data_IF_567725414913
#
_entry.id   IF_567725414913
#
_cell.length_a   1.000
_cell.length_b   1.000
_cell.length_c   1.000
_cell.angle_alpha   90.00
_cell.angle_beta   90.00
_cell.angle_gamma   90.00
#
_symmetry.space_group_name_H-M   'P 1'
#
loop_
_entity.id
_entity.type
_entity.pdbx_description
1 polymer ?
#
# COMPACT_ATOMS: atom_id res chain seq x y z
N UNK A 1 17.22 19.30 -32.94
CA UNK A 1 16.82 18.05 -34.01
C UNK A 1 15.89 17.18 -32.94
N UNK A 2 14.17 17.35 -32.77
CA UNK A 2 13.88 16.73 -31.35
C UNK A 2 14.73 15.55 -31.11
N UNK A 3 14.72 15.20 -30.12
CA UNK A 3 15.12 14.20 -29.33
C UNK A 3 13.87 13.36 -28.66
N UNK A 4 13.02 12.24 -29.63
CA UNK A 4 11.76 12.28 -28.96
C UNK A 4 11.79 10.96 -27.75
N UNK A 5 13.18 10.53 -27.61
CA UNK A 5 13.60 9.43 -26.86
C UNK A 5 13.77 10.23 -25.10
N UNK A 6 14.77 11.01 -25.47
CA UNK A 6 14.92 12.18 -23.96
C UNK A 6 13.25 12.68 -23.90
N UNK A 7 12.69 13.40 -24.58
CA UNK A 7 11.52 14.09 -24.37
C UNK A 7 10.71 12.84 -23.51
N UNK A 8 10.59 11.88 -23.95
CA UNK A 8 9.71 11.05 -23.59
C UNK A 8 10.35 10.34 -21.88
N UNK A 9 11.42 10.48 -21.84
CA UNK A 9 12.14 9.71 -20.61
C UNK A 9 11.77 11.04 -19.65
N UNK A 10 12.27 12.34 -19.66
CA UNK A 10 12.13 13.22 -19.20
C UNK A 10 11.12 13.66 -18.65
N UNK A 11 9.56 13.13 -19.97
CA UNK A 11 8.13 13.34 -19.40
C UNK A 11 7.61 12.04 -18.43
N UNK A 12 8.15 11.18 -18.51
CA UNK A 12 7.80 9.72 -17.77
C UNK A 12 8.25 10.21 -16.24
N UNK A 13 9.71 10.89 -16.39
CA UNK A 13 10.38 10.54 -14.62
C UNK A 13 9.57 12.18 -14.23
N UNK A 14 9.28 13.25 -14.74
CA UNK A 14 8.46 14.41 -14.66
C UNK A 14 7.01 14.09 -13.55
N UNK A 15 6.43 13.10 -14.77
CA UNK A 15 4.86 12.74 -14.36
C UNK A 15 5.21 11.61 -12.94
N UNK A 16 6.06 11.49 -12.54
CA UNK A 16 6.25 10.13 -11.33
C UNK A 16 6.67 10.91 -9.88
N UNK A 17 8.00 12.21 -10.53
CA UNK A 17 7.65 13.05 -9.21
C UNK A 17 6.41 13.49 -9.06
N UNK A 18 5.59 14.48 -10.08
CA UNK A 18 4.14 15.04 -9.63
C UNK A 18 3.63 13.59 -8.80
N UNK A 19 3.07 12.47 -9.33
CA UNK A 19 2.76 11.34 -8.59
C UNK A 19 3.17 11.69 -7.28
N UNK A 20 4.74 11.22 -7.14
CA UNK A 20 5.07 10.88 -5.63
C UNK A 20 4.96 12.01 -4.78
N UNK A 21 5.10 13.69 -5.08
CA UNK A 21 4.88 14.63 -4.77
C UNK A 21 3.20 14.71 -3.55
N UNK A 22 2.63 14.01 -4.22
CA UNK A 22 1.04 13.82 -3.28
C UNK A 22 1.66 12.37 -2.14
N UNK A 23 2.43 11.67 -1.85
CA UNK A 23 2.44 10.74 -0.86
C UNK A 23 3.55 10.79 0.22
N UNK A 24 4.60 11.85 -0.11
CA UNK A 24 5.86 12.41 0.87
C UNK A 24 5.97 13.54 1.27
N UNK A 25 5.04 13.76 2.19
CA UNK A 25 4.77 15.29 2.75
C UNK A 25 6.24 16.13 3.38
N UNK A 26 7.17 15.60 3.05
CA UNK A 26 8.59 15.96 3.87
C UNK A 26 9.59 16.43 2.86
N UNK A 27 9.93 16.15 1.56
CA UNK A 27 10.82 16.37 0.32
C UNK A 27 10.12 17.37 -0.71
N UNK A 28 9.72 18.14 -0.28
CA UNK A 28 8.67 19.60 -0.60
C UNK A 28 9.56 19.95 -1.81
N UNK A 29 10.79 21.09 -1.69
CA UNK A 29 11.38 22.25 -2.36
C UNK A 29 12.63 21.50 -3.07
N UNK A 30 13.19 20.43 -3.09
CA UNK A 30 14.01 19.80 -4.04
C UNK A 30 13.02 19.04 -4.99
N UNK A 31 12.09 18.79 -4.47
CA UNK A 31 11.58 17.60 -5.85
C UNK A 31 10.65 19.22 -6.53
N UNK A 32 9.98 19.94 -6.17
CA UNK A 32 9.60 21.19 -6.44
C UNK A 32 10.51 21.92 -7.87
N UNK A 33 11.43 22.24 -7.36
CA UNK A 33 12.73 22.84 -8.02
C UNK A 33 12.87 21.95 -8.99
N UNK A 34 13.00 20.47 -8.88
CA UNK A 34 13.18 19.36 -10.33
C UNK A 34 12.23 19.16 -11.30
N UNK A 35 10.99 19.32 -10.67
CA UNK A 35 9.41 19.47 -11.53
C UNK A 35 9.75 20.82 -12.65
N UNK A 36 10.00 21.82 -11.38
CA UNK A 36 9.72 23.15 -12.55
C UNK A 36 11.00 22.92 -13.72
N UNK A 37 12.04 22.63 -13.24
CA UNK A 37 13.46 22.80 -14.46
C UNK A 37 12.63 21.41 -15.47
N UNK A 38 12.70 20.31 -15.24
CA UNK A 38 11.92 19.30 -16.20
C UNK A 38 11.00 20.00 -17.18
N UNK A 39 10.15 20.64 -16.61
CA UNK A 39 8.97 21.10 -16.88
C UNK A 39 9.57 22.20 -18.43
N UNK A 40 10.18 23.22 -18.09
CA UNK A 40 11.32 24.25 -18.42
C UNK A 40 11.54 23.46 -19.93
N UNK A 41 12.35 22.61 -19.54
CA UNK A 41 13.05 21.77 -20.17
C UNK A 41 12.01 20.88 -21.64
N UNK A 42 11.25 20.54 -20.96
CA UNK A 42 10.17 20.09 -21.84
C UNK A 42 9.90 20.78 -22.63
N UNK A 43 9.49 22.22 -22.41
CA UNK A 43 8.54 23.23 -23.13
C UNK A 43 9.54 23.80 -24.21
N UNK A 44 11.12 23.59 -23.59
CA UNK A 44 12.42 24.02 -24.26
C UNK A 44 12.29 23.46 -25.54
N UNK A 45 12.17 21.34 -25.21
CA UNK A 45 11.90 20.49 -26.33
C UNK A 45 10.49 20.49 -27.50
N UNK A 46 9.79 20.82 -26.77
CA UNK A 46 8.38 21.24 -27.38
C UNK A 46 8.51 22.67 -28.91
N UNK A 47 9.37 22.98 -28.33
CA UNK A 47 9.33 24.42 -29.50
C UNK A 47 10.30 24.12 -30.35
N UNK A 48 11.16 22.62 -30.50
CA UNK A 48 11.83 22.55 -31.86
C UNK A 48 10.82 21.75 -32.63
N UNK A 49 9.48 21.00 -32.38
CA UNK A 49 8.79 20.16 -32.87
C UNK A 49 8.40 21.59 -34.29
N UNK A 50 8.67 20.97 -35.27
CA UNK A 50 8.37 21.61 -36.49
C UNK A 50 6.94 21.70 -37.27
N UNK A 51 6.10 20.33 -36.83
CA UNK A 51 4.77 20.75 -36.71
C UNK A 51 3.90 21.24 -35.92
N UNK A 52 3.13 22.86 -36.37
CA UNK A 52 3.04 23.73 -35.42
C UNK A 52 1.68 23.82 -34.88
N UNK A 53 0.75 22.66 -35.04
CA UNK A 53 -0.88 21.90 -34.47
C UNK A 53 -0.01 20.94 -33.27
N UNK A 54 1.41 20.34 -33.48
CA UNK A 54 1.36 19.41 -32.84
C UNK A 54 2.52 19.63 -31.65
N UNK A 55 3.10 20.82 -32.18
CA UNK A 55 3.91 21.63 -30.86
C UNK A 55 2.41 22.59 -30.05
N UNK A 56 2.22 23.56 -30.38
CA UNK A 56 0.34 23.71 -30.10
C UNK A 56 -0.04 23.15 -29.20
N UNK A 57 -0.50 21.56 -29.35
CA UNK A 57 -0.86 20.82 -28.40
C UNK A 57 -0.05 20.28 -27.29
N UNK A 58 1.64 19.94 -27.60
CA UNK A 58 2.45 19.28 -26.93
C UNK A 58 2.44 20.17 -25.94
N UNK A 59 2.97 21.55 -26.16
CA UNK A 59 3.12 22.51 -25.16
C UNK A 59 1.48 23.12 -24.35
N UNK A 60 0.34 22.57 -24.58
CA UNK A 60 -0.15 22.65 -24.05
C UNK A 60 -0.71 21.44 -23.00
N UNK A 61 -0.08 20.46 -23.61
CA UNK A 61 -0.31 19.08 -22.42
C UNK A 61 0.95 19.55 -21.51
N UNK A 62 1.80 19.59 -21.94
CA UNK A 62 2.94 20.56 -20.43
C UNK A 62 2.48 21.39 -19.87
N UNK A 63 2.03 22.59 -20.23
CA UNK A 63 1.20 23.46 -19.30
C UNK A 63 0.24 22.96 -17.98
N UNK A 64 -0.72 21.54 -18.63
CA UNK A 64 -1.53 20.94 -18.08
C UNK A 64 -0.89 19.87 -16.96
N UNK A 65 0.28 19.70 -16.67
CA UNK A 65 0.82 18.99 -15.93
C UNK A 65 1.44 19.57 -14.76
N UNK A 66 1.37 20.82 -14.61
CA UNK A 66 1.52 21.76 -13.59
C UNK A 66 0.44 21.99 -12.79
N UNK A 67 -1.18 21.95 -13.35
CA UNK A 67 -2.51 21.98 -12.94
C UNK A 67 -2.57 21.04 -12.22
N UNK A 68 -3.17 21.73 -10.43
CA UNK A 68 -3.26 20.78 -9.65
C UNK A 68 -4.77 20.13 -10.18
N UNK A 69 -4.81 18.50 -10.01
CA UNK A 69 -5.94 17.60 -10.92
C UNK A 69 -7.61 18.28 -10.76
N UNK A 70 -7.97 19.31 -9.65
CA UNK A 70 -8.90 19.83 -9.54
C UNK A 70 -8.89 20.95 -10.89
N UNK A 71 -8.04 21.38 -11.18
CA UNK A 71 -8.18 22.32 -12.52
C UNK A 71 -8.33 21.53 -13.98
N UNK A 72 -7.89 20.93 -14.16
CA UNK A 72 -7.13 19.95 -15.10
C UNK A 72 -9.01 19.49 -15.79
N UNK A 73 -10.23 19.06 -14.81
CA UNK A 73 -11.26 19.05 -15.38
C UNK A 73 -12.32 20.28 -15.71
N UNK A 74 -11.90 21.05 -15.14
CA UNK A 74 -12.90 22.13 -15.74
C UNK A 74 -12.38 23.34 -17.47
N UNK A 75 -10.80 23.13 -17.63
CA UNK A 75 -10.47 23.62 -18.80
C UNK A 75 -10.83 22.52 -19.92
N UNK A 76 -10.40 21.56 -19.78
CA UNK A 76 -10.66 20.40 -20.90
C UNK A 76 -11.86 20.51 -21.30
N UNK A 77 -12.76 20.27 -20.30
CA UNK A 77 -14.63 20.73 -20.95
C UNK A 77 -15.02 21.85 -21.73
N UNK A 78 -14.55 22.81 -21.16
CA UNK A 78 -15.16 24.23 -21.37
C UNK A 78 -14.50 24.37 -23.04
N UNK A 79 -13.12 24.08 -23.51
CA UNK A 79 -12.55 24.21 -24.70
C UNK A 79 -13.08 22.85 -25.69
N UNK A 80 -13.56 21.93 -24.98
CA UNK A 80 -14.50 21.06 -26.31
C UNK A 80 -16.00 21.21 -26.62
N UNK A 81 -16.60 22.10 -25.53
CA UNK A 81 -17.61 22.84 -25.46
C UNK A 81 -17.59 23.79 -27.00
N UNK A 82 -16.70 24.64 -26.98
CA UNK A 82 -16.87 25.52 -27.99
C UNK A 82 -17.13 25.57 -29.52
N UNK A 83 -16.75 24.10 -29.76
CA UNK A 83 -16.81 23.59 -31.19
C UNK A 83 -17.95 22.75 -31.60
N UNK A 84 -18.73 22.13 -30.83
CA UNK A 84 -20.09 21.87 -31.10
C UNK A 84 -21.52 22.12 -31.04
N UNK A 85 -21.70 23.16 -31.75
CA UNK A 85 -22.69 23.83 -31.94
C UNK A 85 -23.55 22.59 -32.48
N UNK A 86 -24.94 22.29 -31.52
CA UNK A 86 -25.94 21.63 -31.36
C UNK A 86 -26.30 20.26 -31.67
N UNK A 87 -25.91 19.70 -30.16
CA UNK A 87 -26.94 18.70 -29.71
C UNK A 87 -26.85 18.83 -27.78
N UNK A 88 -27.23 19.86 -27.38
CA UNK A 88 -26.62 20.25 -26.01
C UNK A 88 -27.25 19.39 -24.89
N UNK A 89 -28.85 19.39 -25.11
CA UNK A 89 -30.13 19.14 -24.33
C UNK A 89 -29.56 17.12 -23.18
N UNK A 90 -29.16 16.18 -24.48
CA UNK A 90 -28.92 15.13 -23.57
C UNK A 90 -28.26 14.86 -23.42
N UNK A 91 -26.92 15.33 -24.06
CA UNK A 91 -25.13 15.53 -23.94
C UNK A 91 -25.02 15.57 -22.38
N UNK A 92 -25.80 16.93 -21.91
CA UNK A 92 -25.72 17.99 -20.73
C UNK A 92 -26.34 16.53 -19.23
N UNK A 93 -27.32 15.85 -19.74
CA UNK A 93 -27.78 14.77 -18.77
C UNK A 93 -27.04 13.49 -18.55
N UNK A 94 -26.26 13.17 -20.12
CA UNK A 94 -25.50 11.87 -19.90
C UNK A 94 -24.15 12.53 -19.17
N UNK A 95 -23.67 13.54 -19.14
CA UNK A 95 -22.59 14.14 -18.64
C UNK A 95 -22.49 14.63 -17.06
N UNK A 96 -23.92 14.81 -16.64
CA UNK A 96 -24.15 15.12 -15.42
C UNK A 96 -24.45 13.70 -14.51
N UNK A 97 -25.08 12.58 -14.85
CA UNK A 97 -24.65 11.53 -14.62
C UNK A 97 -23.40 10.96 -14.74
N UNK A 98 -22.49 10.57 -15.81
CA UNK A 98 -21.37 10.38 -15.37
C UNK A 98 -20.80 11.00 -14.49
N UNK A 99 -20.79 12.32 -14.14
CA UNK A 99 -20.19 13.10 -13.08
C UNK A 99 -20.80 12.52 -11.73
N UNK A 100 -22.00 12.24 -11.47
CA UNK A 100 -22.69 11.58 -10.55
C UNK A 100 -21.79 10.39 -10.11
N UNK A 101 -21.70 9.53 -11.08
CA UNK A 101 -21.37 7.93 -10.96
C UNK A 101 -20.27 7.89 -10.66
N UNK A 102 -19.26 9.06 -11.15
CA UNK A 102 -17.46 9.29 -10.68
C UNK A 102 -17.58 9.63 -9.51
N UNK A 103 -18.29 10.55 -8.95
CA UNK A 103 -18.02 10.51 -7.83
C UNK A 103 -18.58 9.78 -6.53
N UNK A 104 -19.60 9.05 -7.08
CA UNK A 104 -20.03 7.72 -5.80
C UNK A 104 -19.13 7.20 -5.96
N UNK A 105 -18.48 6.65 -7.27
CA UNK A 105 -17.67 5.71 -7.03
C UNK A 105 -16.38 6.32 -6.25
N UNK A 106 -16.02 7.76 -6.52
CA UNK A 106 -15.14 7.90 -5.88
C UNK A 106 -14.64 7.99 -4.40
N UNK A 107 -15.87 8.38 -3.95
CA UNK A 107 -15.95 8.02 -2.54
C UNK A 107 -16.57 6.45 -2.09
N UNK A 108 -17.02 5.66 -2.84
CA UNK A 108 -16.75 3.95 -2.61
C UNK A 108 -15.62 3.41 -2.33
N UNK A 109 -14.80 3.89 -3.90
CA UNK A 109 -12.85 3.76 -3.61
C UNK A 109 -12.48 4.05 -2.20
N UNK A 110 -12.52 5.46 -1.85
CA UNK A 110 -12.61 5.50 -0.42
C UNK A 110 -12.83 5.05 0.93
N UNK A 111 -14.14 5.01 0.79
CA UNK A 111 -14.36 3.73 1.96
C UNK A 111 -14.13 2.34 2.15
N UNK A 112 -13.83 1.77 0.94
CA UNK A 112 -12.86 0.57 0.65
C UNK A 112 -11.86 0.27 1.26
N UNK A 113 -10.96 1.74 0.89
CA UNK A 113 -9.47 1.80 1.38
C UNK A 113 -9.75 2.06 3.04
N UNK A 114 -10.60 2.97 3.44
CA UNK A 114 -10.87 3.02 4.98
C UNK A 114 -11.48 1.79 5.14
N UNK A 115 -12.07 1.03 4.85
CA UNK A 115 -11.99 -0.29 5.56
C UNK A 115 -11.40 -1.33 5.21
N UNK A 116 -10.29 -1.47 4.44
CA UNK A 116 -8.68 -1.96 4.42
C UNK A 116 -7.80 -2.14 4.81
N UNK A 117 -7.62 -0.36 5.28
CA UNK A 117 -6.91 -0.34 6.51
C UNK A 117 -7.53 -0.43 7.98
N UNK A 118 -8.43 -0.67 8.36
CA UNK A 118 -9.02 -1.31 9.41
C UNK A 118 -8.78 -2.33 9.53
N UNK A 119 -9.29 -3.53 8.49
CA UNK A 119 -8.76 -4.53 8.65
C UNK A 119 -7.35 -5.36 8.68
N UNK A 120 -6.72 -4.61 7.92
CA UNK A 120 -5.12 -4.43 8.06
C UNK A 120 -4.93 -4.46 9.77
N UNK A 121 -5.05 -3.62 10.07
CA UNK A 121 -4.80 -2.82 11.63
C UNK A 121 -5.66 -4.30 12.64
N UNK A 122 -6.51 -4.93 12.44
CA UNK A 122 -7.41 -6.28 13.20
C UNK A 122 -6.73 -6.91 12.87
N UNK A 123 -5.93 -7.55 11.28
CA UNK A 123 -5.36 -8.40 11.32
C UNK A 123 -4.14 -8.55 11.93
N UNK A 124 -3.50 -7.42 12.29
CA UNK A 124 -2.32 -6.95 13.17
C UNK A 124 -2.38 -7.45 14.60
N UNK A 125 -3.54 -6.84 15.13
CA UNK A 125 -3.42 -7.58 16.19
C UNK A 125 -4.23 -9.16 16.28
N UNK A 126 -4.80 -9.48 15.82
CA UNK A 126 -5.59 -10.45 15.95
C UNK A 126 -3.90 -11.67 15.55
N UNK A 127 -2.92 -11.46 14.74
CA UNK A 127 -1.64 -11.63 14.46
C UNK A 127 -0.98 -11.72 16.29
N UNK A 128 -0.78 -10.47 16.60
CA UNK A 128 -0.05 -10.50 17.64
C UNK A 128 -0.73 -11.02 18.72
N UNK A 129 -2.02 -11.57 18.99
CA UNK A 129 -2.71 -12.45 19.88
C UNK A 129 -2.56 -13.62 19.89
N UNK A 130 -2.44 -13.99 18.57
CA UNK A 130 -2.27 -15.62 18.47
C UNK A 130 -0.60 -15.83 18.42
N UNK A 131 0.27 -14.91 18.18
CA UNK A 131 1.56 -14.72 18.37
C UNK A 131 1.92 -15.17 20.17
N UNK A 132 1.34 -14.23 20.97
CA UNK A 132 1.35 -14.05 22.55
C UNK A 132 0.81 -15.40 23.14
N UNK A 133 -0.13 -16.06 22.24
CA UNK A 133 -0.98 -17.40 22.75
C UNK A 133 -0.03 -18.45 22.26
N UNK A 134 0.69 -18.55 21.34
CA UNK A 134 1.67 -19.69 21.05
C UNK A 134 2.57 -19.37 21.70
N UNK A 135 3.19 -18.54 22.03
CA UNK A 135 4.58 -18.31 23.13
C UNK A 135 3.86 -18.67 24.43
N UNK A 136 2.53 -18.64 25.18
CA UNK A 136 1.85 -18.28 26.29
C UNK A 136 2.01 -20.24 25.90
N UNK A 137 1.74 -20.77 24.68
CA UNK A 137 1.26 -22.67 25.18
C UNK A 137 2.39 -23.27 25.11
N UNK A 138 3.38 -22.09 24.38
CA UNK A 138 4.60 -23.25 24.44
C UNK A 138 5.79 -23.35 25.59
N UNK A 139 5.45 -22.32 26.29
CA UNK A 139 5.70 -22.27 27.45
C UNK A 139 5.20 -22.81 28.44
N UNK A 140 4.08 -23.12 28.66
CA UNK A 140 3.25 -23.80 29.34
C UNK A 140 3.46 -25.25 29.23
N UNK A 141 3.61 -25.78 28.06
CA UNK A 141 4.18 -27.07 27.29
C UNK A 141 5.49 -27.75 27.45
N UNK A 142 6.50 -26.32 27.70
CA UNK A 142 7.62 -26.32 28.62
C UNK A 142 7.68 -26.67 30.01
N UNK A 143 7.13 -26.48 30.88
CA UNK A 143 6.73 -26.00 31.76
C UNK A 143 5.90 -27.59 31.98
N UNK A 144 5.13 -28.28 31.65
CA UNK A 144 4.58 -29.13 31.64
C UNK A 144 5.54 -30.80 31.87
N UNK A 145 6.66 -30.52 30.84
CA UNK A 145 7.46 -31.19 29.81
C UNK A 145 8.51 -31.31 31.51
N UNK A 146 8.59 -30.15 31.78
CA UNK A 146 9.80 -30.06 33.48
C UNK A 146 9.12 -30.63 34.55
N UNK A 147 7.78 -30.20 34.79
CA UNK A 147 6.94 -31.01 35.82
C UNK A 147 6.66 -32.39 35.53
N UNK A 148 6.68 -32.60 34.39
CA UNK A 148 6.41 -33.97 34.36
C UNK A 148 7.15 -35.31 34.87
N UNK A 149 6.92 -35.66 35.65
CA UNK A 149 7.70 -36.78 36.40
C UNK A 149 9.43 -36.94 36.41
N UNK A 150 9.57 -35.91 37.92
CA UNK A 150 10.77 -35.71 38.26
C UNK A 150 10.53 -37.00 39.55
N UNK A 151 9.31 -38.17 39.75
CA UNK A 151 10.24 -38.93 40.79
C UNK A 151 11.07 -39.87 39.66
N UNK A 152 12.77 -40.22 40.23
CA UNK A 152 13.34 -41.23 39.27
C UNK A 152 12.28 -42.83 39.63
N UNK A 153 12.63 -42.85 37.97
CA UNK A 153 12.30 -44.46 38.31
C UNK A 153 12.76 -45.25 39.06
N UNK A 154 14.26 -45.09 39.00
CA UNK A 154 15.04 -45.79 40.23
C UNK A 154 14.61 -45.96 41.54
N UNK A 155 14.34 -44.47 41.41
CA UNK A 155 14.02 -44.74 43.54
C UNK A 155 12.92 -45.59 43.80
N UNK A 156 11.73 -45.63 43.00
CA UNK A 156 10.30 -46.22 43.29
C UNK A 156 10.96 -48.10 42.93
N UNK A 157 12.02 -48.13 42.17
CA UNK A 157 12.24 -49.49 41.91
C UNK A 157 13.65 -49.85 43.23
N UNK A 158 14.12 -49.06 43.57
CA UNK A 158 14.76 -49.48 44.78
C UNK A 158 14.21 -49.24 46.19
N UNK A 159 13.23 -48.46 46.67
CA UNK A 159 12.38 -48.61 47.07
C UNK A 159 11.39 -50.14 47.29
N UNK A 160 11.11 -50.68 46.42
CA UNK A 160 10.26 -51.96 46.49
C UNK A 160 11.44 -53.02 45.82
N UNK A 161 12.69 -52.93 45.92
CA UNK A 161 13.78 -53.86 46.02
C UNK A 161 14.26 -54.38 47.51
N UNK A 162 14.01 -53.06 48.23
CA UNK A 162 14.49 -52.85 49.51
C UNK A 162 13.33 -53.61 50.34
N UNK A 163 12.18 -53.33 50.30
CA UNK A 163 11.38 -54.40 50.91
C UNK A 163 11.25 -55.63 50.87
N UNK A 164 11.18 -55.85 49.28
CA UNK A 164 11.24 -57.40 49.22
C UNK A 164 12.69 -58.01 50.33
N UNK A 165 13.73 -57.18 49.97
CA UNK A 165 15.12 -57.58 50.92
C UNK A 165 14.39 -58.03 52.37
N UNK A 166 14.28 -56.65 53.25
CA UNK A 166 13.51 -56.63 54.68
C UNK A 166 12.65 -57.79 54.23
N UNK A 167 12.13 -58.03 53.70
CA UNK A 167 10.51 -59.06 53.92
C UNK A 167 11.14 -60.39 54.00
N UNK A 168 12.45 -60.81 52.88
CA UNK A 168 12.88 -61.98 53.00
C UNK A 168 13.70 -61.84 54.29
N UNK A 169 14.59 -61.38 54.42
CA UNK A 169 15.33 -61.46 56.03
C UNK A 169 14.39 -61.76 57.14
N UNK A 170 12.93 -61.21 56.79
CA UNK A 170 12.36 -61.47 58.22
C UNK A 170 11.47 -62.96 57.94
N UNK A 171 11.29 -63.18 57.01
CA UNK A 171 10.87 -64.82 56.66
C UNK A 171 12.21 -66.00 57.20
N UNK A 172 13.39 -65.19 56.89
CA UNK A 172 14.03 -66.11 56.90
C UNK A 172 14.96 -66.27 58.15
N UNK A 173 14.90 -65.06 59.07
CA UNK A 173 15.05 -64.93 60.27
C UNK A 173 14.80 -65.08 61.36
N UNK A 174 13.62 -65.11 61.38
CA UNK A 174 12.56 -64.57 62.15
C UNK A 174 11.20 -66.54 61.94
#
# INVERSE_FOLDING_TARGET
>A
MFDSEYFKNLLNETTALIANRAEEGNNSDEMEVRIESNVATLKYLAREITDEDLRSRTLKRIDMLCLEPEEFEMNEVRNRASGISKSSECSDRIERDILRYTKRLHGKVKRFMESVDLDSRVLGEVTDKMSRNLMGTSSALRFMKTDGCGIPTLRILASVVTAFIVMYFIIRFL
#
